data_IF_870147779862
#
_entry.id   IF_870147779862
#
_cell.length_a   1.000
_cell.length_b   1.000
_cell.length_c   1.000
_cell.angle_alpha   90.00
_cell.angle_beta   90.00
_cell.angle_gamma   90.00
#
_symmetry.space_group_name_H-M   'P 1'
#
loop_
_entity.id
_entity.type
_entity.pdbx_description
1 polymer ?
#
# COMPACT_ATOMS: atom_id res chain seq x y z
N UNK A 1 -11.24 7.68 0.66
CA UNK A 1 -9.60 8.91 1.30
C UNK A 1 -9.17 8.88 0.04
N UNK A 2 -8.98 9.64 -1.03
CA UNK A 2 -7.67 9.72 -2.30
C UNK A 2 -6.52 10.55 -1.85
N UNK A 3 -5.74 10.00 -0.71
CA UNK A 3 -4.77 10.89 0.05
C UNK A 3 -3.59 9.99 -0.72
N UNK A 4 -2.83 11.27 -1.74
CA UNK A 4 -1.70 10.72 -2.12
C UNK A 4 -0.58 10.14 -1.16
N UNK A 5 0.24 8.79 -1.36
CA UNK A 5 1.32 8.20 0.00
C UNK A 5 2.10 9.28 0.34
N UNK A 6 2.74 10.55 -0.43
CA UNK A 6 3.67 11.53 0.57
C UNK A 6 2.82 12.53 1.29
N UNK A 7 1.64 12.37 1.24
CA UNK A 7 0.69 12.99 2.10
C UNK A 7 0.37 12.56 3.31
N UNK A 8 0.89 11.46 3.68
CA UNK A 8 0.72 10.65 5.01
C UNK A 8 1.75 11.76 6.32
N UNK A 9 1.08 11.58 7.33
CA UNK A 9 1.83 12.21 8.50
C UNK A 9 1.50 11.60 9.76
N UNK A 10 2.36 11.88 10.62
CA UNK A 10 2.46 11.17 11.77
C UNK A 10 1.75 11.78 13.26
N UNK A 11 2.11 13.45 12.86
CA UNK A 11 1.74 13.89 13.64
C UNK A 11 1.21 15.38 13.32
N UNK A 12 -0.02 15.98 14.29
CA UNK A 12 -0.32 17.49 13.34
C UNK A 12 -0.36 18.15 15.13
N UNK A 13 0.78 19.57 14.97
CA UNK A 13 0.30 20.19 16.47
C UNK A 13 0.09 21.48 15.64
N UNK A 14 -0.70 22.17 16.70
CA UNK A 14 -1.49 23.51 16.61
C UNK A 14 -1.20 24.18 17.32
N UNK A 15 -0.82 25.69 17.21
CA UNK A 15 -0.57 26.68 18.23
C UNK A 15 -1.36 27.25 18.31
N UNK A 16 -2.00 28.07 19.05
CA UNK A 16 -2.91 29.38 18.98
C UNK A 16 -2.53 30.56 19.86
N UNK A 17 -1.63 31.38 19.16
CA UNK A 17 -1.49 32.87 19.53
C UNK A 17 -2.11 33.58 20.27
N UNK A 18 -1.74 34.50 20.73
CA UNK A 18 -2.66 35.71 21.51
C UNK A 18 -3.37 36.45 20.84
N UNK A 19 -2.88 36.93 19.38
CA UNK A 19 -3.06 37.71 18.37
C UNK A 19 -3.66 36.44 17.56
N UNK A 20 -4.57 35.49 18.43
CA UNK A 20 -5.42 34.81 17.17
C UNK A 20 -5.14 33.97 15.97
N UNK A 21 -3.97 34.09 15.87
CA UNK A 21 -3.13 33.02 14.60
C UNK A 21 -2.98 32.00 14.92
N UNK A 22 -3.40 31.08 13.69
CA UNK A 22 -3.61 29.44 13.95
C UNK A 22 -2.52 29.23 13.11
N UNK A 23 -0.96 28.33 14.01
CA UNK A 23 0.09 27.45 13.15
C UNK A 23 -0.20 26.26 13.74
N UNK A 24 -0.03 25.53 12.14
CA UNK A 24 -0.59 24.27 12.17
C UNK A 24 1.01 24.01 12.08
N UNK A 25 1.70 22.92 12.36
CA UNK A 25 2.67 22.13 12.37
C UNK A 25 2.50 20.69 11.74
N UNK A 26 2.88 19.87 10.86
CA UNK A 26 2.78 18.69 10.43
C UNK A 26 4.26 17.85 10.60
N UNK A 27 4.23 16.76 10.55
CA UNK A 27 5.15 15.73 10.95
C UNK A 27 5.18 14.77 9.73
N UNK A 28 5.76 15.18 8.28
CA UNK A 28 5.35 13.87 7.52
C UNK A 28 6.23 12.88 7.30
N UNK A 29 5.26 11.49 6.72
CA UNK A 29 6.08 10.70 6.96
C UNK A 29 7.22 10.30 5.76
N UNK A 30 7.33 11.50 4.96
CA UNK A 30 8.24 11.38 3.74
C UNK A 30 9.16 12.58 3.75
N UNK A 31 10.48 12.40 3.80
CA UNK A 31 11.41 13.71 3.57
C UNK A 31 11.58 13.90 2.01
N UNK A 32 11.76 15.13 1.92
CA UNK A 32 11.97 15.87 0.50
C UNK A 32 12.99 14.67 -0.34
N UNK A 33 13.82 14.17 0.20
CA UNK A 33 15.22 13.55 -0.21
C UNK A 33 14.42 12.16 -0.63
N UNK A 34 13.94 11.32 0.74
CA UNK A 34 13.08 10.58 0.05
C UNK A 34 11.78 10.68 -0.90
N UNK A 35 11.63 11.25 -0.91
CA UNK A 35 10.02 11.71 -2.09
C UNK A 35 11.28 11.67 -3.52
N UNK A 36 11.97 12.19 -3.64
CA UNK A 36 13.03 12.29 -4.80
C UNK A 36 13.44 10.91 -4.81
N UNK A 37 14.07 10.29 -4.36
CA UNK A 37 14.78 8.82 -4.03
C UNK A 37 13.39 7.50 -4.72
N UNK A 38 12.46 7.81 -4.28
CA UNK A 38 11.15 7.31 -4.65
C UNK A 38 10.74 7.31 -6.05
N UNK A 39 10.78 8.51 -6.61
CA UNK A 39 10.37 8.69 -7.36
C UNK A 39 11.14 8.43 -8.78
N UNK A 40 12.52 8.66 -8.68
CA UNK A 40 13.81 8.29 -9.34
C UNK A 40 13.35 6.57 -9.81
N UNK A 41 13.22 5.72 -8.43
CA UNK A 41 12.97 4.70 -8.28
C UNK A 41 11.87 4.10 -9.15
N UNK A 42 10.85 4.59 -8.91
CA UNK A 42 9.16 4.77 -9.30
C UNK A 42 9.65 4.64 -10.91
N UNK A 43 10.31 6.39 -11.70
CA UNK A 43 10.20 6.08 -13.32
C UNK A 43 11.13 5.02 -13.89
N UNK A 44 12.37 4.26 -13.13
CA UNK A 44 13.80 3.10 -13.13
C UNK A 44 12.53 2.06 -13.70
N UNK A 45 12.08 1.56 -12.63
CA UNK A 45 10.81 0.88 -12.33
C UNK A 45 10.24 0.64 -13.85
N UNK A 46 9.21 1.72 -13.81
CA UNK A 46 8.05 1.66 -14.79
C UNK A 46 9.16 1.82 -16.55
N UNK A 47 9.98 2.52 -16.39
CA UNK A 47 10.63 2.70 -18.03
C UNK A 47 11.11 1.30 -18.65
N UNK A 48 11.72 0.26 -17.22
CA UNK A 48 12.22 -1.30 -17.77
C UNK A 48 11.24 -1.93 -17.80
N UNK A 49 10.06 -1.72 -17.25
CA UNK A 49 9.32 -2.97 -16.98
C UNK A 49 7.67 -2.76 -17.76
N UNK A 50 7.62 -1.06 -18.30
CA UNK A 50 6.33 -1.08 -18.94
C UNK A 50 6.05 -0.84 -20.48
N UNK A 51 5.50 -0.92 -20.78
CA UNK A 51 5.24 -0.64 -22.78
C UNK A 51 4.12 -0.44 -23.24
N UNK A 52 4.02 0.53 -23.74
CA UNK A 52 3.00 1.48 -24.60
C UNK A 52 1.60 0.67 -25.06
N UNK A 53 2.47 -0.43 -25.34
CA UNK A 53 1.08 -1.28 -25.67
C UNK A 53 0.15 -2.75 -24.97
N UNK A 54 0.57 -2.94 -23.59
CA UNK A 54 0.25 -2.78 -22.28
C UNK A 54 -1.26 -3.01 -22.05
N UNK A 55 -2.04 -3.53 -21.68
CA UNK A 55 -3.35 -3.22 -21.23
C UNK A 55 -2.99 -2.86 -20.04
N UNK A 56 -3.73 -1.78 -18.99
CA UNK A 56 -3.90 -1.52 -17.69
C UNK A 56 -4.36 -3.03 -16.74
N UNK A 57 -4.65 -3.71 -17.01
CA UNK A 57 -4.29 -4.32 -16.17
C UNK A 57 -3.03 -5.65 -16.07
N UNK A 58 -2.25 -5.96 -17.54
CA UNK A 58 -1.19 -6.32 -17.68
C UNK A 58 -0.16 -5.23 -16.52
N UNK A 59 -0.32 -3.72 -17.14
CA UNK A 59 0.58 -2.81 -16.18
C UNK A 59 0.63 -3.06 -15.08
N UNK A 60 -0.49 -3.33 -14.18
CA UNK A 60 -0.92 -3.66 -12.73
C UNK A 60 -0.28 -5.20 -12.36
N UNK A 61 -0.82 -6.03 -12.83
CA UNK A 61 0.09 -6.86 -12.62
C UNK A 61 1.50 -7.18 -12.97
N UNK A 62 2.51 -6.57 -13.80
CA UNK A 62 3.54 -6.75 -14.10
C UNK A 62 4.00 -5.69 -12.82
N UNK A 63 4.04 -4.63 -12.36
CA UNK A 63 4.23 -3.90 -11.06
C UNK A 63 3.62 -4.68 -9.95
N UNK A 64 2.77 -5.20 -9.49
CA UNK A 64 2.34 -5.83 -8.62
C UNK A 64 3.64 -6.92 -8.80
N UNK A 65 3.60 -7.86 -9.59
CA UNK A 65 4.69 -9.05 -9.69
C UNK A 65 6.39 -8.47 -9.23
N UNK A 66 6.83 -7.15 -9.92
CA UNK A 66 7.53 -6.60 -9.58
C UNK A 66 7.80 -6.88 -8.20
N UNK A 67 7.01 -5.62 -7.37
CA UNK A 67 7.29 -5.22 -6.30
C UNK A 67 6.97 -6.60 -5.22
N UNK A 68 6.30 -7.61 -5.23
CA UNK A 68 6.58 -8.89 -4.35
C UNK A 68 7.59 -9.53 -4.57
N UNK A 69 8.55 -9.69 -5.68
CA UNK A 69 9.55 -10.61 -6.23
C UNK A 69 10.98 -9.61 -5.56
N UNK A 70 10.33 -8.47 -5.17
CA UNK A 70 11.59 -7.71 -5.03
C UNK A 70 11.22 -7.34 -3.44
N UNK A 71 10.52 -7.54 -3.11
CA UNK A 71 10.51 -7.32 -1.25
C UNK A 71 9.81 -8.54 -0.16
N UNK A 72 10.19 -8.07 0.91
CA UNK A 72 9.75 -8.73 2.06
C UNK A 72 8.96 -8.82 2.91
N UNK A 73 8.09 -9.61 3.92
CA UNK A 73 7.19 -8.97 4.62
C UNK A 73 8.14 -8.79 5.68
N UNK A 74 8.12 -7.54 6.46
CA UNK A 74 8.83 -7.11 7.81
C UNK A 74 8.72 -8.11 8.70
N UNK A 75 8.59 -9.25 9.36
CA UNK A 75 7.56 -9.70 10.09
C UNK A 75 8.69 -9.79 10.97
N UNK A 76 10.01 -9.94 11.19
CA UNK A 76 11.15 -10.07 12.40
C UNK A 76 10.65 -8.54 13.17
N UNK A 77 11.04 -7.33 12.10
CA UNK A 77 10.87 -6.12 13.23
C UNK A 77 9.59 -5.42 13.19
N UNK A 78 8.65 -6.15 12.81
CA UNK A 78 6.96 -5.37 13.11
C UNK A 78 7.13 -6.18 14.13
N UNK A 79 7.07 -7.50 14.75
CA UNK A 79 6.60 -7.96 15.71
C UNK A 79 7.61 -7.02 17.09
N UNK A 80 8.36 -7.07 17.03
CA UNK A 80 9.41 -6.32 17.79
C UNK A 80 9.07 -4.86 18.37
N UNK A 81 8.02 -4.31 17.36
CA UNK A 81 7.79 -3.02 17.23
C UNK A 81 8.91 -1.73 17.06
N UNK A 82 10.21 -2.76 16.27
CA UNK A 82 11.23 -1.95 15.66
C UNK A 82 11.18 -2.02 14.45
N UNK A 83 10.14 -1.90 13.62
CA UNK A 83 10.18 -1.79 12.14
C UNK A 83 10.62 -0.45 12.20
N UNK A 84 11.55 -0.69 10.90
CA UNK A 84 12.65 0.65 10.32
C UNK A 84 10.90 1.47 10.00
N UNK A 85 10.88 2.92 10.07
CA UNK A 85 9.94 3.05 9.49
C UNK A 85 9.14 3.78 8.04
N UNK A 86 10.61 3.07 7.53
CA UNK A 86 10.50 2.73 6.02
C UNK A 86 10.11 1.45 5.37
N UNK A 87 9.73 0.49 6.29
CA UNK A 87 8.71 -0.76 6.10
C UNK A 87 7.30 -0.26 6.35
N UNK A 88 7.23 1.05 6.43
CA UNK A 88 5.29 1.57 6.41
C UNK A 88 5.37 2.38 5.51
N UNK A 89 6.42 2.93 4.69
CA UNK A 89 6.26 3.58 3.44
C UNK A 89 6.43 3.11 2.46
N UNK A 90 6.11 3.42 0.97
CA UNK A 90 6.96 2.89 0.04
C UNK A 90 8.09 3.02 -0.57
N UNK A 91 9.07 3.56 0.62
CA UNK A 91 10.34 3.51 0.80
C UNK A 91 10.51 2.38 0.90
N UNK A 92 10.34 1.30 1.74
CA UNK A 92 11.14 0.02 2.29
C UNK A 92 11.29 -0.98 1.00
N UNK A 93 9.79 -1.05 0.87
CA UNK A 93 9.81 -1.98 -0.66
C UNK A 93 10.48 -1.87 -2.00
N UNK A 94 10.68 -0.08 -2.90
CA UNK A 94 11.06 0.43 -3.34
C UNK A 94 12.50 0.18 -3.41
N UNK A 95 13.61 0.34 -2.20
CA UNK A 95 14.41 0.68 -1.59
C UNK A 95 15.48 0.19 -1.39
N UNK A 96 14.56 -0.63 -0.30
CA UNK A 96 15.19 -1.13 1.09
C UNK A 96 14.77 -2.80 0.70
N UNK A 97 13.84 -3.62 0.17
CA UNK A 97 13.65 -4.38 0.13
C UNK A 97 12.68 -5.09 0.91
N UNK A 98 11.79 -4.60 1.98
CA UNK A 98 11.32 -4.73 3.37
C UNK A 98 9.80 -4.15 3.17
N UNK A 99 8.86 -4.25 3.35
CA UNK A 99 7.51 -3.95 3.57
C UNK A 99 6.23 -4.40 4.80
N UNK A 100 5.89 -3.47 5.71
CA UNK A 100 4.39 -4.29 6.11
C UNK A 100 3.54 -3.36 4.77
N UNK A 101 2.20 -4.40 5.21
CA UNK A 101 0.85 -3.97 4.36
C UNK A 101 0.90 -2.15 3.62
N UNK A 102 1.44 -1.09 5.20
CA UNK A 102 1.35 -0.10 4.36
C UNK A 102 2.31 0.22 3.47
N UNK A 103 3.72 -0.21 3.36
CA UNK A 103 4.56 -0.06 2.48
C UNK A 103 3.87 -0.78 1.17
N UNK A 104 3.73 -1.79 0.73
CA UNK A 104 3.17 -2.63 -0.19
C UNK A 104 2.30 -1.89 -0.75
N UNK A 105 1.25 -1.14 0.02
CA UNK A 105 0.10 -0.53 -0.35
C UNK A 105 0.05 0.78 -0.79
N UNK A 106 1.27 1.80 -0.27
CA UNK A 106 1.91 3.27 -0.83
C UNK A 106 2.76 2.72 -2.06
N UNK A 107 3.87 1.55 -2.48
CA UNK A 107 4.12 1.75 -3.53
C UNK A 107 3.65 1.20 -4.60
N UNK A 108 2.65 0.72 -4.57
CA UNK A 108 1.41 0.12 -5.58
C UNK A 108 0.95 1.52 -6.15
N UNK A 109 0.13 2.17 -5.00
CA UNK A 109 -0.39 3.47 -5.33
C UNK A 109 0.07 4.42 -5.99
N UNK A 110 1.62 4.73 -6.21
CA UNK A 110 2.35 5.39 -6.41
C UNK A 110 2.09 4.70 -8.35
N UNK A 111 2.22 3.97 -8.15
CA UNK A 111 2.53 3.17 -9.57
C UNK A 111 1.20 3.26 -10.50
N UNK A 112 -0.09 3.11 -9.46
CA UNK A 112 -1.03 2.99 -9.99
C UNK A 112 -1.54 4.81 -10.64
N UNK A 113 -1.27 5.97 -9.65
CA UNK A 113 -0.63 7.34 -9.77
C UNK A 113 -0.44 7.42 -11.25
N UNK A 114 0.98 6.63 -11.44
CA UNK A 114 1.49 7.17 -12.57
C UNK A 114 1.01 6.22 -13.93
N UNK A 115 0.27 5.32 -13.77
CA UNK A 115 -0.57 5.04 -14.95
C UNK A 115 -1.80 5.98 -15.49
N UNK A 116 -2.04 6.84 -14.56
CA UNK A 116 -3.10 7.37 -14.25
C UNK A 116 -4.53 6.52 -13.95
N UNK A 117 -4.24 5.91 -13.18
CA UNK A 117 -5.43 4.91 -12.68
C UNK A 117 -5.75 5.12 -11.52
N UNK A 118 -7.21 5.23 -11.30
CA UNK A 118 -7.92 5.97 -9.97
C UNK A 118 -7.91 4.53 -8.67
N UNK A 119 -7.32 5.12 -8.45
CA UNK A 119 -6.98 4.08 -6.64
C UNK A 119 -7.09 4.84 -5.37
N UNK A 120 -7.19 3.91 -4.01
CA UNK A 120 -7.31 4.29 -2.75
C UNK A 120 -7.04 3.55 -2.20
N UNK A 121 -6.59 3.97 -0.96
CA UNK A 121 -6.02 2.88 0.41
C UNK A 121 -7.75 2.25 1.29
N UNK A 122 -7.73 1.45 1.07
CA UNK A 122 -8.60 0.76 2.12
C UNK A 122 -7.89 0.03 3.13
N UNK A 123 -8.82 0.48 4.57
CA UNK A 123 -8.41 -0.05 6.07
C UNK A 123 -9.08 -1.05 6.29
N UNK A 124 -9.10 -2.09 7.10
CA UNK A 124 -9.90 -2.88 7.70
C UNK A 124 -9.12 -2.76 9.26
N UNK A 125 -10.10 -2.39 10.38
CA UNK A 125 -10.03 -2.12 11.91
C UNK A 125 -10.92 -2.58 12.42
N UNK A 126 -10.18 -4.20 13.37
CA UNK A 126 -11.36 -4.67 14.07
C UNK A 126 -12.00 -4.21 14.92
N UNK A 127 -13.69 -3.80 14.86
CA UNK A 127 -14.68 -3.09 15.48
C UNK A 127 -14.11 -3.73 16.96
N UNK A 128 -13.59 -5.04 17.41
CA UNK A 128 -14.02 -5.48 18.69
C UNK A 128 -12.92 -6.25 19.43
N UNK A 129 -11.41 -6.70 17.89
CA UNK A 129 -11.02 -7.04 18.57
C UNK A 129 -9.10 -6.23 18.78
N UNK A 130 -8.70 -6.43 20.22
CA UNK A 130 -7.88 -5.08 20.19
C UNK A 130 -6.40 -6.34 19.85
N UNK A 131 -6.74 -7.38 19.75
CA UNK A 131 -5.34 -8.22 19.08
C UNK A 131 -5.49 -8.84 17.48
N UNK A 132 -6.11 -8.10 16.70
CA UNK A 132 -6.12 -8.22 15.41
C UNK A 132 -4.85 -6.07 14.48
N UNK A 133 -4.26 -6.74 14.57
CA UNK A 133 -3.56 -5.67 13.69
C UNK A 133 -4.49 -5.51 12.90
N UNK A 134 -4.58 -4.46 12.33
CA UNK A 134 -5.05 -3.31 11.12
C UNK A 134 -4.66 -3.92 10.21
N UNK A 135 -5.36 -3.93 8.50
CA UNK A 135 -4.67 -4.37 7.67
C UNK A 135 -4.94 -3.26 6.45
N UNK A 136 -4.54 -3.45 5.52
CA UNK A 136 -4.88 -2.14 4.43
C UNK A 136 -3.98 -2.53 3.20
N UNK A 137 -5.35 -2.15 2.04
CA UNK A 137 -4.88 -2.39 0.46
C UNK A 137 -5.39 -1.15 -0.51
N UNK A 138 -4.74 -1.71 -1.43
CA UNK A 138 -5.41 -0.91 -2.43
C UNK A 138 -6.63 -1.24 -3.84
N UNK A 139 -7.88 -0.11 -3.56
CA UNK A 139 -8.58 -0.01 -4.44
C UNK A 139 -8.73 0.27 -5.59
N UNK A 140 -8.76 -0.50 -6.64
CA UNK A 140 -8.38 -0.28 -7.96
C UNK A 140 -9.47 0.25 -9.07
N UNK A 141 -10.17 0.74 -9.55
CA UNK A 141 -10.91 1.30 -10.79
C UNK A 141 -10.25 0.95 -12.17
N UNK A 142 -10.73 0.05 -12.51
CA UNK A 142 -10.64 -0.61 -13.99
C UNK A 142 -11.99 -0.27 -14.54
N UNK A 143 -12.29 -0.36 -15.60
CA UNK A 143 -13.27 -0.11 -16.69
C UNK A 143 -14.63 0.47 -15.87
N UNK A 144 -14.39 0.95 -14.88
CA UNK A 144 -15.17 2.05 -14.73
C UNK A 144 -15.86 0.96 -13.02
N UNK A 145 -15.27 -0.48 -12.90
CA UNK A 145 -15.58 -0.52 -11.54
C UNK A 145 -14.40 -1.00 -10.93
N UNK A 146 -14.90 -1.17 -9.11
CA UNK A 146 -13.91 -1.14 -7.85
C UNK A 146 -13.40 -2.70 -8.34
N UNK A 147 -12.23 -3.14 -8.05
CA UNK A 147 -11.45 -4.16 -7.54
C UNK A 147 -10.38 -4.15 -6.54
N UNK A 148 -10.22 -5.01 -5.26
CA UNK A 148 -9.58 -5.08 -4.53
C UNK A 148 -8.07 -5.63 -5.25
N UNK A 149 -6.96 -4.94 -4.49
CA UNK A 149 -5.72 -5.65 -4.75
C UNK A 149 -4.64 -5.35 -3.65
N UNK A 150 -4.49 -6.69 -3.09
CA UNK A 150 -3.53 -6.97 -1.65
C UNK A 150 -2.51 -7.56 -2.29
N UNK A 151 -1.48 -6.78 -2.20
CA UNK A 151 -0.13 -7.07 -2.47
C UNK A 151 0.83 -7.84 -1.17
N UNK A 152 0.39 -7.97 0.03
CA UNK A 152 0.58 -8.22 0.87
C UNK A 152 -0.08 -9.99 1.11
N UNK A 153 -1.15 -9.92 1.09
CA UNK A 153 -1.48 -10.96 0.67
C UNK A 153 -1.17 -12.14 -0.36
N UNK A 154 -0.96 -11.52 -1.42
CA UNK A 154 -0.39 -12.13 -2.56
C UNK A 154 1.22 -12.63 -2.63
N UNK A 155 2.12 -11.99 -1.41
CA UNK A 155 3.34 -12.27 -1.05
C UNK A 155 3.20 -13.21 0.33
N UNK A 156 2.44 -14.26 0.18
CA UNK A 156 2.50 -14.91 2.16
C UNK A 156 3.82 -15.01 2.16
N UNK A 157 3.91 -15.20 3.63
CA UNK A 157 4.99 -15.09 4.42
C UNK A 157 5.65 -17.04 4.67
N UNK A 158 6.15 -17.44 3.95
CA UNK A 158 6.36 -18.84 4.10
C UNK A 158 7.39 -19.17 5.29
N UNK A 159 6.82 -20.55 6.01
CA UNK A 159 7.24 -21.20 6.96
C UNK A 159 8.56 -22.31 6.34
N UNK A 160 8.95 -22.31 5.01
CA UNK A 160 9.83 -23.51 4.21
C UNK A 160 11.11 -22.24 3.95
N UNK A 161 10.95 -20.72 4.09
CA UNK A 161 11.95 -20.26 3.80
C UNK A 161 11.97 -19.76 2.14
N UNK A 162 11.12 -19.95 1.44
CA UNK A 162 10.78 -20.19 -0.10
C UNK A 162 9.75 -18.51 -0.23
N UNK A 163 10.14 -17.53 -1.27
CA UNK A 163 9.59 -16.72 -1.84
C UNK A 163 7.92 -17.30 -2.93
N UNK A 164 7.05 -16.43 -2.22
CA UNK A 164 5.87 -17.29 -2.94
C UNK A 164 4.89 -16.38 -3.53
N UNK A 165 4.83 -15.98 -4.92
CA UNK A 165 4.26 -15.01 -5.73
C UNK A 165 2.95 -15.77 -6.01
N UNK A 166 1.68 -15.43 -5.52
CA UNK A 166 0.25 -15.62 -5.39
C UNK A 166 -0.21 -14.07 -6.36
N UNK A 167 -1.48 -14.53 -7.14
CA UNK A 167 -2.43 -13.63 -7.49
C UNK A 167 -3.53 -13.83 -7.15
N UNK A 168 -3.92 -14.61 -5.80
CA UNK A 168 -5.45 -14.79 -5.25
C UNK A 168 -6.20 -13.66 -4.62
N UNK A 169 -5.50 -12.64 -4.21
CA UNK A 169 -6.03 -11.14 -4.39
C UNK A 169 -5.68 -10.31 -5.24
N UNK A 170 -5.87 -10.70 -6.34
CA UNK A 170 -4.92 -9.76 -7.51
C UNK A 170 -6.39 -9.12 -8.46
N UNK A 171 -6.90 -7.85 -7.89
CA UNK A 171 -8.03 -7.49 -8.88
C UNK A 171 -9.13 -8.29 -8.68
N UNK A 172 -9.79 -8.62 -7.29
CA UNK A 172 -10.65 -9.29 -7.26
C UNK A 172 -11.39 -8.69 -6.80
N UNK A 173 -13.04 -8.61 -7.12
CA UNK A 173 -14.32 -8.47 -6.78
C UNK A 173 -14.75 -8.16 -5.44
N UNK A 174 -15.33 -7.50 -4.56
CA UNK A 174 -15.82 -7.10 -3.10
C UNK A 174 -16.83 -8.78 -2.77
N UNK A 175 -17.29 -9.19 -4.01
CA UNK A 175 -17.71 -10.93 -4.00
C UNK A 175 -16.89 -11.60 -3.67
N UNK A 176 -15.84 -11.81 -4.68
CA UNK A 176 -14.81 -12.80 -4.61
C UNK A 176 -14.18 -12.71 -3.57
N UNK A 177 -13.84 -11.78 -3.11
CA UNK A 177 -13.03 -11.35 -1.50
C UNK A 177 -13.74 -11.86 -0.15
N UNK A 178 -15.51 -11.85 -0.72
CA UNK A 178 -16.05 -12.47 0.57
C UNK A 178 -15.92 -14.09 0.49
N UNK A 179 -16.00 -14.79 -0.58
CA UNK A 179 -15.55 -16.05 -0.80
C UNK A 179 -14.46 -16.37 -0.54
N UNK A 180 -13.56 -15.93 -0.38
CA UNK A 180 -12.30 -16.38 -0.28
C UNK A 180 -11.93 -16.39 1.50
N UNK A 181 -12.63 -15.31 2.01
CA UNK A 181 -12.58 -14.98 3.59
C UNK A 181 -13.55 -16.13 4.28
N UNK A 182 -12.87 -17.23 4.70
CA UNK A 182 -13.84 -18.21 5.28
C UNK A 182 -13.97 -17.60 6.77
N UNK A 183 -14.49 -16.36 6.35
CA UNK A 183 -15.51 -15.81 8.11
C UNK A 183 -14.74 -15.58 9.05
N UNK A 184 -13.51 -15.93 9.24
CA UNK A 184 -12.49 -14.97 10.45
C UNK A 184 -11.63 -14.03 10.52
N UNK A 185 -12.33 -13.16 9.29
CA UNK A 185 -11.79 -11.89 9.12
C UNK A 185 -13.33 -11.05 8.50
N UNK A 186 -14.09 -10.14 9.51
CA UNK A 186 -14.85 -9.46 8.84
C UNK A 186 -14.28 -8.87 8.14
N UNK A 187 -14.88 -9.02 6.55
CA UNK A 187 -14.85 -8.03 5.50
C UNK A 187 -15.66 -6.62 5.64
N UNK A 188 -15.16 -5.43 5.53
CA UNK A 188 -16.00 -4.28 5.71
C UNK A 188 -16.20 -4.42 4.11
N UNK A 189 -17.95 -4.38 4.41
CA UNK A 189 -19.12 -3.67 2.85
C UNK A 189 -18.39 -2.09 2.56
N UNK A 190 -17.57 -2.58 1.59
CA UNK A 190 -16.80 -0.92 0.68
C UNK A 190 -18.03 -0.37 -0.15
N UNK A 191 -18.56 0.14 -0.07
CA UNK A 191 -19.74 0.66 -0.73
C UNK A 191 -18.45 1.83 -1.25
N UNK A 192 -18.32 1.74 -2.34
CA UNK A 192 -17.70 2.26 -3.65
C UNK A 192 -18.77 3.24 -4.43
N UNK A 193 -19.28 4.36 -4.17
CA UNK A 193 -19.93 5.10 -4.47
C UNK A 193 -19.44 5.97 -5.49
#
# INVERSE_FOLDING_TARGET
NYVHPFNGFSNVKTVISETREITVFIDYFYTNEEIKAINEKVDEIYEKNITSNMSDEDKIKTIHDYIINNTKYDVERNNDGKSPYHSYTAYGPLLEGYATCNGYTDAMALFLIKMGISNFKVAMTPENNQDIDGHVWNAVKLNNEWYHLDLTWDDPVSSDGKDYLQHKYFLITTQELKEIDDGEVPVLEHQFK
#
